data_IF_777676290028
#
_entry.id   IF_777676290028
#
_cell.length_a   1.000
_cell.length_b   1.000
_cell.length_c   1.000
_cell.angle_alpha   90.00
_cell.angle_beta   90.00
_cell.angle_gamma   90.00
#
_symmetry.space_group_name_H-M   'P 1'
#
loop_
_entity.id
_entity.type
_entity.pdbx_description
1 polymer ?
#
# COMPACT_ATOMS: atom_id res chain seq x y z
N UNK A 1 20.49 17.22 10.20
CA UNK A 1 20.65 17.76 8.92
C UNK A 1 22.29 17.93 8.81
N UNK A 2 23.27 18.56 9.08
CA UNK A 2 24.39 18.65 9.35
C UNK A 2 25.27 17.42 9.24
N UNK A 3 24.69 16.19 10.02
CA UNK A 3 25.40 14.91 10.12
C UNK A 3 25.27 14.19 8.81
N UNK A 4 24.12 14.86 7.97
CA UNK A 4 23.76 13.76 6.76
C UNK A 4 24.85 14.03 5.44
N UNK A 5 25.14 16.00 5.67
CA UNK A 5 25.85 16.71 4.48
C UNK A 5 27.07 15.88 4.81
N UNK A 6 27.66 16.12 6.55
CA UNK A 6 29.40 15.28 7.08
C UNK A 6 29.33 14.12 6.11
N UNK A 7 28.58 12.71 6.58
CA UNK A 7 28.28 11.69 6.29
C UNK A 7 28.51 11.54 4.90
N UNK A 8 27.63 12.13 3.44
CA UNK A 8 28.16 12.82 2.79
C UNK A 8 29.41 12.96 1.86
N UNK A 9 30.31 13.97 2.71
CA UNK A 9 31.06 14.52 2.70
C UNK A 9 32.45 13.13 2.52
N UNK A 10 32.58 12.66 3.45
CA UNK A 10 33.30 11.56 4.04
C UNK A 10 33.16 10.50 3.63
N UNK A 11 32.12 9.78 3.33
CA UNK A 11 31.70 8.35 2.43
C UNK A 11 32.11 8.57 1.12
N UNK A 12 31.45 9.72 0.55
CA UNK A 12 30.80 9.86 -0.74
C UNK A 12 29.99 9.44 -1.05
N UNK A 13 29.78 9.52 -2.23
CA UNK A 13 27.59 8.78 -2.94
C UNK A 13 27.48 7.95 -3.31
N UNK A 14 28.46 6.82 -3.54
CA UNK A 14 28.46 5.57 -3.93
C UNK A 14 27.97 4.48 -3.04
N UNK A 15 28.40 4.56 -2.02
CA UNK A 15 27.44 3.20 -1.01
C UNK A 15 26.13 3.36 -1.42
N UNK A 16 25.83 1.95 -0.46
CA UNK A 16 24.15 1.66 -0.50
C UNK A 16 23.75 2.20 1.05
N UNK A 17 22.15 2.32 0.69
CA UNK A 17 21.27 2.86 1.94
C UNK A 17 21.86 2.15 3.48
N UNK A 18 21.88 1.09 3.50
CA UNK A 18 22.52 0.83 4.72
C UNK A 18 23.32 0.93 5.41
N UNK A 19 24.53 1.78 4.58
CA UNK A 19 25.58 2.12 5.06
C UNK A 19 25.49 3.47 5.59
N UNK A 20 24.75 4.22 5.09
CA UNK A 20 24.30 5.86 5.46
C UNK A 20 23.53 5.84 6.85
N UNK A 21 22.43 4.42 6.43
CA UNK A 21 21.91 4.62 7.99
C UNK A 21 22.44 4.01 8.85
N UNK A 22 23.66 3.24 9.02
CA UNK A 22 24.45 2.66 9.91
C UNK A 22 25.09 3.60 10.58
N UNK A 23 25.79 4.74 9.81
CA UNK A 23 26.70 5.53 10.02
C UNK A 23 26.10 7.10 11.20
N UNK A 24 24.66 6.85 10.11
CA UNK A 24 23.66 8.67 10.42
C UNK A 24 22.72 7.73 12.33
N UNK A 25 22.74 6.73 11.93
CA UNK A 25 22.74 5.80 13.62
C UNK A 25 23.45 6.19 14.82
N UNK A 26 24.52 5.66 14.17
CA UNK A 26 25.97 5.84 15.32
C UNK A 26 25.93 7.58 15.55
N UNK A 27 25.97 8.37 14.44
CA UNK A 27 26.27 9.66 14.82
C UNK A 27 25.56 10.68 15.47
N UNK A 28 24.22 10.22 15.16
CA UNK A 28 22.93 10.75 15.82
C UNK A 28 22.70 10.74 17.59
N UNK A 29 22.81 11.44 18.18
CA UNK A 29 22.22 10.53 19.45
C UNK A 29 20.53 10.52 19.65
N UNK A 30 20.26 9.30 20.14
CA UNK A 30 19.07 8.42 19.88
C UNK A 30 18.06 8.45 18.83
N UNK A 31 19.10 8.40 17.48
CA UNK A 31 18.69 8.11 16.73
C UNK A 31 18.31 6.60 15.97
N UNK A 32 17.63 5.81 15.98
CA UNK A 32 17.41 4.42 16.05
C UNK A 32 17.13 3.84 14.36
N UNK A 33 17.54 2.88 14.07
CA UNK A 33 17.51 2.49 12.76
C UNK A 33 16.51 1.42 12.69
N UNK A 34 16.22 0.93 11.44
CA UNK A 34 14.69 0.07 11.29
C UNK A 34 13.61 -0.75 11.97
N UNK A 35 13.81 0.79 12.72
CA UNK A 35 11.99 0.74 13.97
C UNK A 35 11.40 -0.18 12.97
N UNK A 36 10.64 -0.90 13.48
CA UNK A 36 9.50 -1.57 13.43
C UNK A 36 8.18 -0.85 13.25
N UNK A 37 7.00 -1.19 13.00
CA UNK A 37 5.67 -0.47 12.72
C UNK A 37 4.79 -1.75 12.34
N UNK A 38 4.74 -2.27 13.41
CA UNK A 38 3.17 -3.53 13.38
C UNK A 38 2.03 -2.77 12.94
N UNK A 39 1.03 -3.82 11.77
CA UNK A 39 -0.30 -3.32 11.45
C UNK A 39 -1.38 -4.48 11.64
N UNK A 40 -2.02 -4.33 12.53
CA UNK A 40 -2.60 -5.15 12.59
C UNK A 40 -4.27 -5.35 12.48
N UNK A 41 -5.00 -6.18 11.94
CA UNK A 41 -6.15 -6.37 11.85
C UNK A 41 -7.00 -7.71 12.32
N UNK A 42 -7.43 -8.24 13.60
CA UNK A 42 -7.50 -9.62 14.03
C UNK A 42 -6.29 -10.74 14.04
N UNK A 43 -6.39 -11.31 13.36
CA UNK A 43 -5.07 -12.58 13.34
C UNK A 43 -4.13 -11.95 11.86
N UNK A 44 -4.41 -10.80 11.45
CA UNK A 44 -3.33 -10.42 10.56
C UNK A 44 -2.36 -9.34 10.80
N UNK A 45 -1.03 -9.55 10.49
CA UNK A 45 -0.21 -8.43 11.05
C UNK A 45 0.87 -8.35 10.03
N UNK A 46 0.91 -7.13 9.44
CA UNK A 46 2.51 -6.83 8.42
C UNK A 46 3.24 -5.99 9.33
N UNK A 47 4.57 -6.07 9.12
CA UNK A 47 5.76 -5.05 9.82
C UNK A 47 6.52 -4.06 8.42
N UNK A 48 6.29 -3.10 8.69
CA UNK A 48 7.42 -2.28 7.72
C UNK A 48 8.27 -1.90 9.11
N UNK A 49 9.67 -1.40 8.26
CA UNK A 49 10.67 -0.74 8.76
C UNK A 49 11.03 0.74 8.60
N UNK A 50 11.02 1.40 9.11
CA UNK A 50 11.43 2.75 8.98
C UNK A 50 12.91 3.14 9.08
N UNK A 51 13.64 3.55 8.01
CA UNK A 51 15.14 3.75 7.98
C UNK A 51 15.77 4.48 9.59
N UNK A 52 15.30 5.52 9.62
CA UNK A 52 15.71 6.25 10.80
C UNK A 52 14.65 6.65 11.44
N UNK A 53 14.66 6.79 13.01
CA UNK A 53 13.88 7.32 13.86
C UNK A 53 14.36 8.62 15.00
N UNK A 54 14.61 9.46 14.82
CA UNK A 54 15.56 10.70 15.60
C UNK A 54 14.50 11.07 16.62
N UNK A 55 14.89 10.97 17.63
CA UNK A 55 14.05 11.71 18.91
C UNK A 55 13.07 11.11 19.59
N UNK A 56 12.56 9.85 18.63
CA UNK A 56 11.01 9.37 19.18
C UNK A 56 9.77 10.21 18.17
N UNK A 57 10.57 11.41 17.41
CA UNK A 57 9.74 12.37 16.37
C UNK A 57 9.97 12.40 15.15
N UNK A 58 10.91 12.09 14.96
CA UNK A 58 11.66 12.83 13.59
C UNK A 58 12.10 11.74 12.81
N UNK A 59 10.92 11.07 11.48
CA UNK A 59 10.98 10.03 11.04
C UNK A 59 12.01 10.66 9.39
N UNK A 60 12.84 10.10 9.40
CA UNK A 60 13.79 10.32 8.00
C UNK A 60 14.23 8.81 7.02
N UNK A 61 13.96 9.07 5.85
CA UNK A 61 13.95 7.74 4.72
C UNK A 61 14.82 8.27 3.88
N UNK A 62 15.66 7.28 4.00
CA UNK A 62 16.78 7.29 2.99
C UNK A 62 17.32 6.72 1.96
N UNK A 63 17.59 7.49 1.06
CA UNK A 63 17.74 6.72 -0.44
C UNK A 63 18.83 7.17 -0.96
N UNK A 64 19.68 6.25 -1.81
CA UNK A 64 20.62 6.10 -2.73
C UNK A 64 20.66 5.81 -4.19
N UNK A 65 19.80 6.81 -4.85
CA UNK A 65 19.04 6.65 -6.05
C UNK A 65 19.54 7.53 -7.15
N UNK A 66 19.72 7.56 -8.47
CA UNK A 66 19.45 8.92 -8.99
C UNK A 66 18.96 10.20 -9.08
N UNK A 67 17.33 9.63 -8.22
CA UNK A 67 16.51 10.60 -8.68
C UNK A 67 15.61 9.99 -7.61
N UNK A 68 15.21 11.10 -7.15
CA UNK A 68 13.38 11.02 -5.76
C UNK A 68 12.39 10.68 -6.50
N UNK A 69 11.17 9.64 -6.49
CA UNK A 69 10.51 9.11 -7.27
C UNK A 69 9.29 9.72 -6.58
N UNK A 70 7.97 9.55 -7.00
CA UNK A 70 6.51 9.24 -6.55
C UNK A 70 6.51 8.06 -5.07
N UNK A 71 7.41 7.00 -5.88
CA UNK A 71 7.28 5.67 -5.05
C UNK A 71 7.89 5.90 -3.54
N UNK A 72 8.77 7.06 -3.32
CA UNK A 72 9.90 7.14 -2.27
C UNK A 72 8.63 7.78 -1.47
N UNK A 73 8.29 8.74 -1.99
CA UNK A 73 7.04 10.07 -1.35
C UNK A 73 6.00 9.20 -0.49
N UNK A 74 5.20 8.68 -1.26
CA UNK A 74 4.79 6.96 -0.85
C UNK A 74 4.89 6.48 0.20
N UNK A 75 5.64 6.16 -0.01
CA UNK A 75 6.55 5.16 1.14
C UNK A 75 6.85 6.17 2.37
N UNK A 76 7.46 7.08 2.27
CA UNK A 76 7.47 8.13 3.75
C UNK A 76 6.08 8.16 4.07
N UNK A 77 5.06 8.91 2.74
CA UNK A 77 3.76 9.06 3.41
C UNK A 77 3.18 7.76 4.25
N UNK A 78 3.14 6.79 3.91
CA UNK A 78 2.49 5.70 4.11
C UNK A 78 3.40 5.53 5.95
N UNK A 79 4.48 5.67 6.36
CA UNK A 79 5.17 5.93 7.52
C UNK A 79 4.30 6.99 8.57
N UNK A 80 4.61 8.25 7.73
CA UNK A 80 3.64 8.73 8.66
C UNK A 80 2.32 8.85 8.76
N UNK A 81 1.09 8.44 8.16
CA UNK A 81 0.20 8.01 8.02
C UNK A 81 0.14 6.46 9.57
N UNK A 82 0.83 5.60 8.94
CA UNK A 82 1.13 4.55 10.58
C UNK A 82 1.52 4.60 11.76
N UNK A 83 2.57 6.25 11.83
CA UNK A 83 2.55 6.19 12.96
C UNK A 83 2.15 7.57 13.49
N UNK A 84 1.24 7.89 13.03
CA UNK A 84 0.51 9.10 13.14
C UNK A 84 0.98 10.99 13.42
N UNK A 85 2.64 10.58 12.80
CA UNK A 85 3.44 12.09 12.45
C UNK A 85 3.19 12.80 11.52
N UNK A 86 3.13 13.64 11.97
CA UNK A 86 2.71 14.73 10.96
C UNK A 86 3.58 15.48 9.69
N UNK A 87 4.66 14.70 10.15
CA UNK A 87 5.83 15.22 8.61
C UNK A 87 7.16 14.35 9.12
N UNK A 88 7.66 14.67 8.02
CA UNK A 88 9.31 13.05 8.04
C UNK A 88 9.93 14.14 6.89
N UNK A 89 11.64 13.70 6.89
CA UNK A 89 12.59 13.96 5.84
C UNK A 89 12.52 12.80 4.49
N UNK A 90 12.44 13.34 3.53
CA UNK A 90 12.72 12.24 2.54
C UNK A 90 14.48 12.58 1.93
N UNK A 91 15.51 11.92 1.75
CA UNK A 91 16.79 12.11 1.97
C UNK A 91 17.51 11.33 0.69
N UNK A 92 18.49 11.92 0.00
CA UNK A 92 19.11 11.22 -1.40
C UNK A 92 19.97 11.66 -1.31
N UNK A 93 21.40 10.39 -1.01
CA UNK A 93 22.19 10.44 -0.36
C UNK A 93 23.51 10.59 -1.81
N UNK A 94 22.76 9.83 -3.39
CA UNK A 94 23.43 9.51 -4.30
C UNK A 94 23.98 10.78 -5.19
N UNK A 95 23.36 11.86 -5.83
CA UNK A 95 23.65 13.21 -6.41
C UNK A 95 24.29 13.89 -5.93
N UNK A 96 25.51 14.37 -6.70
CA UNK A 96 26.25 15.16 -6.61
C UNK A 96 26.17 16.27 -5.05
N UNK A 97 24.85 16.54 -5.08
CA UNK A 97 24.63 17.85 -3.85
C UNK A 97 23.64 15.93 -2.62
N UNK A 98 23.72 15.99 -1.52
CA UNK A 98 22.59 15.74 -0.64
C UNK A 98 21.32 16.49 -1.23
N UNK A 99 19.86 15.76 -1.55
CA UNK A 99 18.85 16.02 -2.22
C UNK A 99 17.71 15.63 -0.95
N UNK A 100 17.14 16.56 -0.48
CA UNK A 100 16.16 16.41 0.61
C UNK A 100 14.76 17.01 0.51
N UNK A 101 13.75 16.95 0.92
CA UNK A 101 12.19 17.17 0.73
C UNK A 101 11.38 16.88 2.22
N UNK A 102 10.59 17.95 2.74
CA UNK A 102 9.99 17.90 3.63
C UNK A 102 8.58 17.06 3.25
N UNK A 103 7.96 15.74 4.07
CA UNK A 103 6.75 15.50 3.01
C UNK A 103 6.41 15.82 5.00
N UNK A 104 4.61 16.36 4.48
CA UNK A 104 4.02 16.69 5.27
C UNK A 104 2.61 15.65 5.01
N UNK A 105 2.48 15.26 6.48
CA UNK A 105 0.87 14.69 6.39
C UNK A 105 -0.21 15.66 6.50
N UNK A 106 -0.66 15.72 4.98
CA UNK A 106 -2.24 16.30 5.23
C UNK A 106 -3.07 16.08 5.71
N UNK A 107 -3.45 15.10 6.12
CA UNK A 107 -4.69 14.31 6.62
C UNK A 107 -4.15 13.58 7.96
N UNK A 108 -5.17 14.05 8.82
CA UNK A 108 -4.66 13.43 10.30
C UNK A 108 -5.13 12.28 9.86
N UNK A 109 -5.36 11.01 10.95
CA UNK A 109 -6.10 9.86 11.39
C UNK A 109 -7.40 10.46 11.37
N UNK A 110 -7.98 11.46 11.65
CA UNK A 110 -9.63 11.76 12.11
C UNK A 110 -10.17 11.51 10.43
N UNK A 111 -9.42 12.51 9.72
CA UNK A 111 -9.73 12.28 8.45
C UNK A 111 -9.46 11.27 7.96
N UNK A 112 -8.48 10.26 7.75
CA UNK A 112 -8.54 8.95 7.41
C UNK A 112 -9.28 8.50 7.40
N UNK A 113 -9.86 7.85 8.82
CA UNK A 113 -10.71 7.02 9.38
C UNK A 113 -11.92 7.56 9.22
N UNK A 114 -12.34 8.89 8.93
CA UNK A 114 -13.89 9.59 8.64
C UNK A 114 -14.49 9.32 7.13
N UNK A 115 -14.73 8.00 6.77
CA UNK A 115 -15.25 7.92 5.30
C UNK A 115 -16.48 7.17 5.26
N UNK A 116 -17.23 7.38 4.21
CA UNK A 116 -18.87 6.63 3.81
C UNK A 116 -18.41 5.27 3.52
N UNK A 117 -19.20 4.76 3.47
CA UNK A 117 -19.09 3.35 2.89
C UNK A 117 -20.38 2.99 1.97
N UNK A 118 -20.24 2.72 0.96
CA UNK A 118 -20.89 2.50 -0.08
C UNK A 118 -21.20 0.38 -1.18
N UNK A 119 -21.92 -0.04 0.11
CA UNK A 119 -22.16 -1.02 -0.64
C UNK A 119 -23.28 -1.76 -1.69
N UNK A 120 -24.18 -0.68 -2.00
CA UNK A 120 -25.41 -1.12 -3.13
C UNK A 120 -25.49 -2.59 -3.73
N UNK A 121 -24.26 -3.03 -4.33
CA UNK A 121 -23.86 -4.15 -4.97
C UNK A 121 -22.84 -5.21 -4.43
N UNK A 122 -22.69 -5.02 -3.12
CA UNK A 122 -22.28 -6.20 -2.45
C UNK A 122 -22.98 -7.31 -2.68
N UNK A 123 -22.37 -8.50 -2.81
CA UNK A 123 -22.96 -9.87 -2.64
C UNK A 123 -21.81 -10.62 -1.94
N UNK A 124 -22.15 -11.15 -1.04
CA UNK A 124 -21.47 -11.92 0.10
C UNK A 124 -21.07 -13.51 -1.04
N UNK A 125 -19.84 -14.04 -1.29
CA UNK A 125 -19.76 -15.15 -1.62
C UNK A 125 -19.04 -15.77 -0.36
N UNK A 126 -19.43 -17.02 -0.52
CA UNK A 126 -19.03 -18.14 0.93
C UNK A 126 -19.40 -17.50 2.19
N UNK A 127 -19.14 -18.39 3.39
CA UNK A 127 -18.96 -18.25 4.45
C UNK A 127 -17.91 -16.86 5.27
N UNK A 128 -16.98 -16.05 4.38
CA UNK A 128 -15.98 -15.31 4.38
C UNK A 128 -17.08 -13.71 5.26
N UNK A 129 -15.95 -12.88 6.25
CA UNK A 129 -16.71 -11.72 6.07
C UNK A 129 -15.64 -10.36 5.84
N UNK A 130 -15.65 -10.71 4.45
CA UNK A 130 -14.55 -10.10 3.70
C UNK A 130 -14.89 -8.34 4.10
N UNK A 131 -16.16 -8.00 3.36
CA UNK A 131 -16.61 -6.85 3.71
C UNK A 131 -16.26 -5.94 5.01
N UNK A 132 -16.66 -6.74 5.88
CA UNK A 132 -17.10 -5.89 7.38
C UNK A 132 -15.52 -6.48 7.86
N UNK A 133 -14.59 -7.58 7.55
CA UNK A 133 -13.24 -7.11 8.04
C UNK A 133 -12.47 -5.98 7.67
N UNK A 134 -12.34 -6.14 5.87
CA UNK A 134 -11.97 -4.74 5.40
C UNK A 134 -12.37 -3.37 6.17
N UNK A 135 -13.86 -3.52 6.44
CA UNK A 135 -14.05 -1.70 6.72
C UNK A 135 -13.91 -2.13 8.41
N UNK A 136 -13.55 -3.17 9.15
CA UNK A 136 -12.96 -3.16 10.76
C UNK A 136 -11.37 -2.59 10.49
N UNK A 137 -10.93 -3.01 9.58
CA UNK A 137 -9.30 -2.67 9.39
C UNK A 137 -9.22 -1.11 8.96
N UNK A 138 -9.97 -0.56 7.72
CA UNK A 138 -9.83 1.01 7.14
C UNK A 138 -10.12 1.82 8.57
N UNK A 139 -11.22 1.69 9.13
CA UNK A 139 -11.33 2.06 10.63
C UNK A 139 -10.49 2.42 11.35
N UNK A 140 -9.24 1.68 11.34
CA UNK A 140 -8.38 1.16 12.30
C UNK A 140 -7.49 2.15 11.79
N UNK A 141 -6.77 1.73 11.08
CA UNK A 141 -5.77 1.96 9.76
C UNK A 141 -5.87 3.42 9.24
N UNK A 142 -7.29 3.94 8.97
CA UNK A 142 -7.29 4.61 7.81
C UNK A 142 -7.26 5.00 6.46
N UNK A 143 -8.01 5.23 5.71
CA UNK A 143 -7.81 5.35 3.80
C UNK A 143 -6.69 6.28 3.65
N UNK A 144 -6.18 5.77 2.40
CA UNK A 144 -4.64 6.85 1.63
C UNK A 144 -3.67 5.70 2.23
N UNK A 145 -3.56 5.11 2.69
CA UNK A 145 -2.62 3.81 2.74
C UNK A 145 -2.47 2.94 1.68
N UNK A 146 -1.16 2.37 1.04
CA UNK A 146 -0.71 1.82 0.15
C UNK A 146 -1.81 0.57 0.14
N UNK A 147 -2.12 0.11 -1.20
CA UNK A 147 -3.05 -0.11 -1.75
C UNK A 147 -2.49 -2.08 -1.46
N UNK A 148 -1.68 -1.93 -1.34
CA UNK A 148 -0.85 -3.48 -0.44
C UNK A 148 -1.10 -4.21 0.08
N UNK A 149 -1.56 -3.26 1.34
CA UNK A 149 -1.53 -3.46 2.46
C UNK A 149 -3.53 -3.75 2.76
N UNK A 150 -4.02 -3.23 1.86
CA UNK A 150 -5.42 -3.53 1.96
C UNK A 150 -5.41 -5.29 1.28
N UNK A 151 -4.81 -5.54 -0.17
CA UNK A 151 -4.81 -6.57 -0.49
C UNK A 151 -4.34 -7.61 0.24
N UNK A 152 -2.93 -7.49 1.05
CA UNK A 152 -2.58 -8.48 1.55
C UNK A 152 -3.46 -8.82 3.20
N UNK A 153 -4.32 -8.04 3.33
CA UNK A 153 -5.60 -8.15 4.41
C UNK A 153 -6.80 -9.15 3.50
N UNK A 154 -7.10 -8.58 2.63
CA UNK A 154 -8.33 -9.24 1.65
C UNK A 154 -7.74 -10.82 1.43
N UNK A 155 -6.47 -11.14 0.74
CA UNK A 155 -6.36 -12.49 1.01
C UNK A 155 -6.21 -13.21 1.97
N UNK A 156 -5.51 -12.37 3.27
CA UNK A 156 -5.74 -13.24 4.71
C UNK A 156 -7.05 -13.52 4.90
N UNK A 157 -8.00 -12.72 4.56
CA UNK A 157 -9.56 -13.20 5.60
C UNK A 157 -10.35 -13.86 4.28
N UNK A 158 -9.68 -14.33 3.17
CA UNK A 158 -10.28 -15.36 1.90
C UNK A 158 -9.32 -16.60 2.52
N UNK A 159 -8.92 -16.49 3.67
CA UNK A 159 -8.06 -17.85 3.46
C UNK A 159 -6.71 -18.24 2.18
N UNK A 160 -6.22 -17.04 1.31
CA UNK A 160 -5.37 -17.18 0.18
C UNK A 160 -4.30 -16.67 0.65
N UNK A 161 -2.94 -16.98 -0.03
CA UNK A 161 -1.80 -16.69 0.67
C UNK A 161 -1.25 -15.18 -0.04
N UNK A 162 -0.81 -14.57 0.97
CA UNK A 162 -0.20 -13.16 0.47
C UNK A 162 0.68 -13.03 -0.75
N UNK A 163 1.76 -13.89 -0.49
CA UNK A 163 3.03 -14.28 -1.76
C UNK A 163 2.64 -14.67 -3.09
N UNK A 164 1.66 -15.27 -3.32
CA UNK A 164 0.89 -16.28 -4.58
C UNK A 164 -0.31 -15.41 -5.38
N UNK A 165 -0.23 -15.44 -6.41
CA UNK A 165 -1.59 -15.00 -7.06
C UNK A 165 -1.65 -16.49 -7.89
N UNK A 166 -3.06 -16.47 -7.92
CA UNK A 166 -4.00 -17.70 -8.50
C UNK A 166 -3.74 -17.49 -10.22
N UNK A 167 -4.51 -18.18 -10.91
CA UNK A 167 -4.56 -17.88 -12.25
C UNK A 167 -5.71 -18.05 -12.93
N UNK A 168 -6.38 -16.89 -13.38
CA UNK A 168 -7.41 -16.57 -14.90
C UNK A 168 -7.00 -17.41 -15.90
N UNK A 169 -7.56 -18.69 -16.28
CA UNK A 169 -7.89 -18.92 -17.88
C UNK A 169 -8.19 -17.70 -18.82
N UNK A 170 -7.54 -17.02 -20.15
CA UNK A 170 -8.33 -16.28 -20.55
C UNK A 170 -8.58 -16.51 -21.38
N UNK A 171 -9.89 -16.26 -22.20
CA UNK A 171 -10.51 -17.38 -23.38
C UNK A 171 -11.04 -16.18 -24.24
N UNK A 172 -11.39 -16.04 -25.40
CA UNK A 172 -11.30 -15.32 -26.59
C UNK A 172 -12.30 -16.30 -27.80
N UNK A 173 -12.99 -16.37 -28.32
CA UNK A 173 -14.00 -16.97 -29.65
C UNK A 173 -13.65 -18.15 -29.39
N UNK A 174 -13.54 -18.70 -28.11
CA UNK A 174 -13.73 -20.69 -27.53
C UNK A 174 -12.23 -20.79 -27.38
N UNK A 175 -11.26 -20.16 -27.71
CA UNK A 175 -10.06 -20.93 -27.77
C UNK A 175 -9.38 -20.12 -26.36
N UNK A 176 -8.87 -20.51 -25.47
CA UNK A 176 -7.65 -20.14 -24.31
C UNK A 176 -6.60 -19.35 -25.14
N UNK A 177 -6.51 -18.52 -24.55
CA UNK A 177 -5.29 -16.96 -25.25
C UNK A 177 -4.15 -17.42 -24.46
N UNK A 178 -4.59 -17.27 -22.83
CA UNK A 178 -3.48 -17.54 -21.97
C UNK A 178 -3.75 -16.88 -20.55
N UNK A 179 -3.24 -16.90 -19.56
CA UNK A 179 -3.45 -16.59 -18.40
C UNK A 179 -3.39 -15.59 -17.60
N UNK A 180 -4.00 -14.95 -16.63
CA UNK A 180 -3.45 -14.08 -16.09
C UNK A 180 -3.36 -13.74 -14.54
N UNK A 181 -2.51 -14.01 -13.77
CA UNK A 181 -2.15 -13.73 -12.56
C UNK A 181 -3.43 -12.55 -11.77
N UNK A 182 -3.94 -13.58 -10.63
CA UNK A 182 -4.97 -12.55 -9.96
C UNK A 182 -5.46 -13.46 -8.53
N UNK A 183 -5.34 -12.35 -7.83
CA UNK A 183 -6.27 -12.98 -6.34
C UNK A 183 -7.89 -13.14 -6.18
N UNK A 184 -7.85 -14.36 -5.44
CA UNK A 184 -8.86 -14.79 -5.67
C UNK A 184 -9.67 -14.64 -4.15
N UNK A 185 -11.22 -14.26 -4.00
CA UNK A 185 -12.04 -14.87 -2.75
C UNK A 185 -11.91 -16.31 -2.49
N UNK A 186 -12.53 -16.48 -3.33
CA UNK A 186 -12.71 -18.30 -3.70
C UNK A 186 -12.42 -18.95 -4.93
N UNK A 187 -12.74 -19.96 -5.44
CA UNK A 187 -11.79 -20.48 -6.46
C UNK A 187 -12.16 -19.93 -8.19
N UNK A 188 -13.51 -19.29 -7.50
CA UNK A 188 -13.82 -18.47 -9.20
C UNK A 188 -14.31 -17.36 -8.98
N UNK A 189 -14.36 -16.61 -7.74
CA UNK A 189 -14.49 -15.37 -7.15
C UNK A 189 -13.19 -14.62 -7.42
N UNK A 190 -12.74 -13.38 -8.07
CA UNK A 190 -11.77 -12.66 -7.76
C UNK A 190 -11.86 -11.21 -7.06
N UNK A 191 -10.60 -11.01 -6.13
CA UNK A 191 -10.55 -10.05 -5.43
C UNK A 191 -10.03 -8.85 -6.25
N UNK A 192 -10.11 -7.65 -6.25
CA UNK A 192 -9.72 -5.94 -7.03
C UNK A 192 -9.90 -5.51 -5.78
N UNK A 193 -8.62 -4.55 -5.52
CA UNK A 193 -8.71 -3.58 -4.67
C UNK A 193 -7.93 -1.89 -5.41
N UNK A 194 -8.63 -1.38 -5.45
CA UNK A 194 -8.47 0.28 -6.43
C UNK A 194 -8.50 1.50 -5.08
N UNK A 195 -7.57 2.38 -5.19
CA UNK A 195 -7.90 3.47 -4.82
C UNK A 195 -8.47 4.67 -6.12
N UNK A 196 -8.85 4.12 -6.91
CA UNK A 196 -9.64 4.97 -8.14
C UNK A 196 -10.87 6.65 -7.65
N UNK A 197 -10.01 7.90 -8.39
CA UNK A 197 -11.30 8.90 -8.17
C UNK A 197 -12.25 8.66 -9.06
N UNK A 198 -13.46 9.13 -8.72
CA UNK A 198 -15.12 8.78 -9.28
C UNK A 198 -15.07 8.72 -10.84
N UNK A 199 -14.25 9.61 -11.06
CA UNK A 199 -14.66 9.91 -12.95
C UNK A 199 -13.81 8.76 -13.43
N UNK A 200 -12.96 7.34 -12.99
CA UNK A 200 -12.32 6.67 -13.41
C UNK A 200 -13.07 5.26 -13.20
N UNK A 201 -14.19 5.54 -11.81
CA UNK A 201 -14.58 4.22 -11.85
C UNK A 201 -15.74 3.73 -12.64
N UNK A 202 -16.52 4.49 -13.14
CA UNK A 202 -17.40 3.34 -14.47
C UNK A 202 -16.44 3.22 -15.72
N UNK A 203 -15.56 3.81 -16.20
CA UNK A 203 -14.59 2.89 -16.86
C UNK A 203 -14.21 1.56 -16.37
N UNK A 204 -13.76 1.47 -15.16
CA UNK A 204 -12.96 0.74 -14.77
C UNK A 204 -13.65 -0.74 -14.85
N UNK A 205 -14.81 -0.38 -14.10
CA UNK A 205 -16.24 -1.54 -13.96
C UNK A 205 -16.12 -2.16 -15.34
N UNK A 206 -16.39 -1.42 -16.39
CA UNK A 206 -16.72 -2.13 -17.69
C UNK A 206 -15.91 -3.03 -17.99
N UNK A 207 -14.26 -2.28 -17.70
CA UNK A 207 -13.07 -2.82 -17.95
C UNK A 207 -13.02 -4.02 -17.15
N UNK A 208 -13.51 -4.24 -15.76
CA UNK A 208 -13.71 -5.35 -15.32
C UNK A 208 -14.62 -7.00 -15.85
N UNK A 209 -15.96 -5.78 -16.18
CA UNK A 209 -16.71 -6.80 -16.58
C UNK A 209 -15.79 -8.04 -17.92
N UNK A 210 -15.62 -6.91 -18.95
CA UNK A 210 -14.94 -7.56 -20.25
C UNK A 210 -13.98 -8.69 -19.53
N UNK A 211 -12.92 -7.74 -19.03
CA UNK A 211 -11.83 -8.88 -18.09
C UNK A 211 -12.90 -10.55 -17.72
N UNK A 212 -13.70 -10.00 -16.92
CA UNK A 212 -14.21 -11.34 -16.72
C UNK A 212 -15.51 -12.31 -17.53
N UNK A 213 -16.27 -11.48 -18.57
CA UNK A 213 -16.71 -11.87 -19.28
C UNK A 213 -15.91 -13.08 -20.86
N UNK A 214 -14.29 -12.63 -20.19
CA UNK A 214 -13.14 -13.13 -21.09
C UNK A 214 -12.50 -14.32 -20.30
N UNK A 215 -12.48 -14.22 -19.00
CA UNK A 215 -11.77 -15.51 -18.00
C UNK A 215 -12.95 -16.54 -17.58
N UNK A 216 -12.29 -17.70 -17.09
CA UNK A 216 -13.21 -18.73 -16.27
C UNK A 216 -13.69 -18.14 -14.75
N UNK A 217 -13.61 -17.29 -14.46
CA UNK A 217 -14.07 -16.62 -13.29
C UNK A 217 -15.53 -16.23 -13.26
N UNK A 218 -16.48 -16.34 -12.18
CA UNK A 218 -18.23 -15.70 -12.23
C UNK A 218 -18.02 -14.86 -11.73
N UNK A 219 -17.24 -14.47 -11.19
CA UNK A 219 -17.38 -12.80 -10.44
C UNK A 219 -16.06 -12.27 -9.79
N UNK A 220 -16.20 -11.00 -9.63
CA UNK A 220 -14.79 -10.00 -8.74
C UNK A 220 -15.84 -9.74 -8.42
N UNK A 221 -15.06 -9.30 -6.84
CA UNK A 221 -15.92 -8.81 -5.56
C UNK A 221 -14.59 -7.79 -5.39
N UNK A 222 -14.96 -6.42 -6.08
CA UNK A 222 -14.40 -5.04 -6.39
C UNK A 222 -14.25 -4.17 -5.03
N UNK A 223 -13.60 -3.29 -4.35
CA UNK A 223 -13.34 -2.88 -3.18
C UNK A 223 -12.24 -1.40 -3.93
N UNK A 224 -12.96 -0.26 -4.09
CA UNK A 224 -12.61 0.65 -3.97
C UNK A 224 -12.27 1.76 -2.98
N UNK A 225 -10.95 2.01 -2.33
CA UNK A 225 -10.79 2.49 -1.17
C UNK A 225 -10.38 4.34 -1.60
N UNK A 226 -11.03 4.92 -1.54
CA UNK A 226 -10.95 6.29 -1.57
C UNK A 226 -11.09 7.04 -0.46
N UNK A 227 -10.19 8.68 -0.29
CA UNK A 227 -10.02 9.05 1.21
C UNK A 227 -11.46 9.11 1.53
N UNK A 228 -12.44 9.61 1.19
CA UNK A 228 -13.97 9.54 1.90
C UNK A 228 -15.22 8.90 1.67
N UNK A 229 -14.41 7.97 0.42
CA UNK A 229 -15.79 6.71 -0.08
C UNK A 229 -14.76 5.56 -0.25
N UNK A 230 -15.53 4.62 0.71
CA UNK A 230 -15.08 3.13 0.42
C UNK A 230 -16.67 2.15 -0.25
N UNK A 231 -15.94 1.94 -1.68
CA UNK A 231 -17.15 1.58 -2.34
C UNK A 231 -16.96 -0.71 -2.19
N UNK A 232 -17.53 -1.22 -2.03
CA UNK A 232 -18.06 -2.45 -2.29
C UNK A 232 -18.49 -2.58 -3.37
N UNK A 233 -18.18 -3.42 -4.33
CA UNK A 233 -18.69 -4.04 -5.71
C UNK A 233 -19.04 -5.52 -5.79
N UNK A 234 -19.99 -5.92 -6.30
CA UNK A 234 -19.62 -7.34 -7.13
C UNK A 234 -20.32 -7.20 -8.35
N UNK A 235 -19.20 -7.39 -9.13
CA UNK A 235 -19.18 -7.81 -10.73
C UNK A 235 -19.67 -9.13 -11.35
N UNK A 236 -20.35 -9.79 -11.65
CA UNK A 236 -21.35 -11.40 -11.76
C UNK A 236 -21.16 -11.26 -13.46
N UNK A 237 -20.45 -12.28 -13.93
CA UNK A 237 -20.32 -12.79 -15.33
C UNK A 237 -21.84 -12.99 -15.50
N UNK A 238 -22.12 -12.07 -16.94
CA UNK A 238 -23.39 -12.28 -17.74
C UNK A 238 -23.62 -13.58 -18.61
#
# INVERSE_FOLDING_TARGET
>A
MSQVFEVQEELGRLFHESIYQQELAFRIMEARREVPIEVWSEDFCKTYYLDLLVCGGAIFELKAVESLTERHRRQLLQYLFLTDMPHGKLVNLRPERVQHEFINSTLTRADRVSFDVDDGNWMEFETTHLKQSMVNAIRDWGTGLDIGLYEELAAFVCGQPADREATAEIRLGGRTVGNQPIRLASPYVALRITALPTKRQDEYETHLGRFLACSNLHAIQWSNITRQLVRFKTIVKK
#
